data_IF_977901572164
#
_entry.id   IF_977901572164
#
_cell.length_a   1.000
_cell.length_b   1.000
_cell.length_c   1.000
_cell.angle_alpha   90.00
_cell.angle_beta   90.00
_cell.angle_gamma   90.00
#
_symmetry.space_group_name_H-M   'P 1'
#
loop_
_entity.id
_entity.type
_entity.pdbx_description
1 polymer ?
#
# COMPACT_ATOMS: atom_id res chain seq x y z
N UNK A 1 45.63 -25.78 -52.62
CA UNK A 1 43.98 -26.24 -52.25
C UNK A 1 43.57 -26.10 -50.67
N UNK A 2 44.51 -27.30 -50.18
CA UNK A 2 44.20 -27.60 -48.54
C UNK A 2 44.33 -26.38 -47.53
N UNK A 3 44.99 -25.40 -47.92
CA UNK A 3 45.47 -24.37 -46.80
C UNK A 3 44.06 -23.61 -46.54
N UNK A 4 43.58 -23.12 -47.30
CA UNK A 4 42.86 -22.11 -47.71
C UNK A 4 41.40 -22.73 -46.59
N UNK A 5 41.10 -23.94 -46.94
CA UNK A 5 40.01 -24.64 -46.00
C UNK A 5 40.49 -24.79 -44.63
N UNK A 6 41.62 -24.94 -43.89
CA UNK A 6 41.96 -25.19 -42.68
C UNK A 6 41.88 -23.32 -42.06
N UNK A 7 42.13 -22.56 -42.56
CA UNK A 7 42.65 -20.92 -42.45
C UNK A 7 41.17 -20.71 -42.07
N UNK A 8 40.14 -21.31 -43.51
CA UNK A 8 38.81 -20.73 -43.01
C UNK A 8 38.21 -21.66 -42.18
N UNK A 9 37.95 -22.31 -41.45
CA UNK A 9 37.68 -23.45 -39.85
C UNK A 9 38.36 -22.86 -39.18
N UNK A 10 39.26 -22.36 -38.94
CA UNK A 10 39.85 -21.11 -37.50
C UNK A 10 38.97 -19.99 -37.50
N UNK A 11 39.04 -19.61 -38.58
CA UNK A 11 38.24 -18.58 -38.76
C UNK A 11 36.91 -18.44 -38.49
N UNK A 12 35.81 -19.23 -38.93
CA UNK A 12 34.95 -19.93 -38.08
C UNK A 12 34.74 -20.24 -36.46
N UNK A 13 35.32 -21.00 -36.27
CA UNK A 13 35.27 -21.50 -34.54
C UNK A 13 35.86 -20.36 -33.89
N UNK A 14 37.05 -19.22 -34.33
CA UNK A 14 36.81 -18.04 -33.38
C UNK A 14 35.81 -16.88 -33.37
N UNK A 15 34.93 -16.86 -34.33
CA UNK A 15 33.35 -16.22 -34.36
C UNK A 15 33.17 -17.12 -33.68
N UNK A 16 32.39 -18.53 -34.12
CA UNK A 16 31.72 -18.98 -32.36
C UNK A 16 32.18 -18.31 -30.75
N UNK A 17 33.61 -18.48 -30.68
CA UNK A 17 34.31 -18.22 -29.38
C UNK A 17 33.59 -16.48 -29.20
N UNK A 18 33.36 -15.65 -29.78
CA UNK A 18 33.18 -14.56 -29.23
C UNK A 18 31.81 -14.45 -29.12
N UNK A 19 30.74 -15.21 -29.49
CA UNK A 19 29.07 -14.95 -29.37
C UNK A 19 28.78 -15.34 -28.26
N UNK A 20 29.69 -16.56 -27.23
CA UNK A 20 29.76 -16.94 -26.41
C UNK A 20 29.95 -15.75 -24.87
N UNK A 21 30.83 -14.82 -25.25
CA UNK A 21 31.48 -14.10 -23.97
C UNK A 21 30.36 -13.44 -23.57
N UNK A 22 29.04 -12.85 -24.55
CA UNK A 22 28.12 -11.93 -23.73
C UNK A 22 26.87 -12.41 -22.99
N UNK A 23 27.73 -13.35 -21.94
CA UNK A 23 26.85 -13.68 -20.65
C UNK A 23 27.19 -12.86 -19.93
N UNK A 24 26.00 -11.15 -19.97
CA UNK A 24 26.05 -10.58 -18.61
C UNK A 24 25.26 -11.11 -17.96
N UNK A 25 25.88 -11.42 -16.99
CA UNK A 25 24.90 -11.75 -15.43
C UNK A 25 24.85 -10.74 -14.82
N UNK A 26 23.51 -10.72 -15.15
CA UNK A 26 23.03 -9.28 -14.56
C UNK A 26 23.30 -10.39 -12.85
N UNK A 27 24.61 -9.49 -11.92
CA UNK A 27 24.72 -9.25 -10.60
C UNK A 27 23.12 -9.08 -10.31
N UNK A 28 22.15 -8.99 -9.85
CA UNK A 28 20.97 -9.37 -8.85
C UNK A 28 21.63 -8.86 -7.85
N UNK A 29 22.02 -7.55 -7.62
CA UNK A 29 22.50 -6.57 -6.57
C UNK A 29 21.57 -7.51 -5.28
N UNK A 30 21.78 -8.23 -4.67
CA UNK A 30 21.76 -9.42 -3.42
C UNK A 30 21.92 -7.89 -2.15
N UNK A 31 20.77 -6.91 -2.39
CA UNK A 31 21.34 -5.37 -1.68
C UNK A 31 21.36 -6.30 -0.22
N UNK A 32 22.40 -5.75 0.30
CA UNK A 32 22.88 -5.86 1.69
C UNK A 32 22.13 -6.80 2.56
N UNK A 33 21.82 -7.91 2.95
CA UNK A 33 21.51 -8.43 3.96
C UNK A 33 21.38 -7.54 5.55
N UNK A 34 20.46 -6.50 5.46
CA UNK A 34 20.91 -5.61 6.85
C UNK A 34 20.60 -7.09 7.78
N UNK A 35 21.51 -7.28 8.79
CA UNK A 35 21.63 -7.64 10.27
C UNK A 35 20.53 -6.85 10.65
N UNK A 36 19.62 -8.65 11.00
CA UNK A 36 17.88 -8.39 12.22
C UNK A 36 18.35 -7.15 13.48
N UNK A 37 19.81 -6.99 13.50
CA UNK A 37 19.65 -6.05 14.90
C UNK A 37 19.58 -4.48 14.39
N UNK A 38 19.58 -4.64 13.12
CA UNK A 38 19.37 -2.69 12.97
C UNK A 38 18.24 -1.98 13.20
N UNK A 39 17.14 -3.11 12.75
CA UNK A 39 15.41 -2.47 13.17
C UNK A 39 15.21 -2.29 14.56
N UNK A 40 15.27 -1.07 15.46
CA UNK A 40 15.16 -0.57 16.97
C UNK A 40 13.52 -1.45 17.00
N UNK A 41 12.39 -0.95 16.26
CA UNK A 41 11.14 -1.58 17.15
C UNK A 41 10.31 -1.84 15.63
N UNK A 42 10.84 -2.78 14.89
CA UNK A 42 9.92 -3.44 13.67
C UNK A 42 9.16 -4.75 14.31
N UNK A 43 7.84 -4.27 14.82
CA UNK A 43 7.27 -5.73 15.81
C UNK A 43 6.42 -6.20 14.34
N UNK A 44 5.32 -5.86 13.07
CA UNK A 44 4.66 -6.49 12.51
C UNK A 44 5.60 -6.70 11.23
N UNK A 45 6.45 -6.09 10.39
CA UNK A 45 7.41 -6.60 9.77
C UNK A 45 8.27 -7.38 9.36
N UNK A 46 8.70 -7.82 8.35
CA UNK A 46 9.87 -8.92 8.61
C UNK A 46 11.21 -7.85 9.12
N UNK A 47 12.17 -8.57 9.73
CA UNK A 47 13.49 -8.24 10.90
C UNK A 47 14.72 -7.98 9.23
N UNK A 48 14.52 -8.84 8.59
CA UNK A 48 15.43 -8.62 7.60
C UNK A 48 15.09 -7.95 6.24
N UNK A 49 14.13 -6.84 6.60
CA UNK A 49 13.69 -6.03 5.31
C UNK A 49 14.88 -4.68 5.15
N UNK A 50 15.30 -4.75 3.78
CA UNK A 50 16.21 -3.80 3.77
C UNK A 50 15.43 -2.24 3.98
N UNK A 51 16.02 -1.41 3.88
CA UNK A 51 15.84 -0.13 4.16
C UNK A 51 15.15 0.36 3.40
N UNK A 52 15.18 0.28 1.51
CA UNK A 52 14.08 1.11 0.26
C UNK A 52 13.10 0.24 0.79
N UNK A 53 12.88 -1.19 0.99
CA UNK A 53 11.77 -1.88 1.07
C UNK A 53 11.03 -1.16 1.79
N UNK A 54 11.93 -0.74 3.25
CA UNK A 54 10.72 -0.51 4.13
C UNK A 54 10.52 1.04 4.02
N UNK A 55 11.09 2.18 3.49
CA UNK A 55 10.84 3.56 2.53
C UNK A 55 9.95 3.62 1.68
N UNK A 56 9.92 2.02 1.13
CA UNK A 56 8.58 2.28 0.01
C UNK A 56 7.38 1.82 0.58
N UNK A 57 7.16 0.56 1.42
CA UNK A 57 6.03 0.21 2.41
C UNK A 57 5.86 1.88 3.09
N UNK A 58 6.36 2.47 3.74
CA UNK A 58 5.92 3.98 4.22
C UNK A 58 5.64 4.87 3.74
N UNK A 59 6.19 5.20 2.29
CA UNK A 59 5.45 5.76 1.49
C UNK A 59 4.31 5.00 0.74
N UNK A 60 3.82 3.81 0.71
CA UNK A 60 2.62 3.11 0.00
C UNK A 60 1.41 3.61 1.20
N UNK A 61 2.17 3.27 2.81
CA UNK A 61 0.80 3.09 3.55
C UNK A 61 0.59 4.72 3.80
N UNK A 62 1.64 5.70 3.54
CA UNK A 62 0.88 7.47 3.19
C UNK A 62 -0.17 7.73 2.18
N UNK A 63 0.23 7.00 1.09
CA UNK A 63 -0.44 7.60 -0.10
C UNK A 63 -1.69 7.02 0.25
N UNK A 64 -1.70 5.52 0.77
CA UNK A 64 -3.08 4.63 0.97
C UNK A 64 -4.42 5.31 2.20
N UNK A 65 -3.30 6.13 3.42
CA UNK A 65 -4.40 7.10 4.36
C UNK A 65 -4.41 8.36 3.63
N UNK A 66 -3.50 8.80 3.23
CA UNK A 66 -3.72 10.37 2.70
C UNK A 66 -2.96 11.47 3.51
N UNK A 67 -1.59 10.67 4.53
CA UNK A 67 -1.02 10.90 5.70
C UNK A 67 0.63 11.38 5.43
N UNK A 68 0.79 12.10 6.54
CA UNK A 68 2.75 12.14 6.42
C UNK A 68 2.82 11.32 7.42
N UNK A 69 4.29 10.67 7.29
CA UNK A 69 5.50 10.28 8.39
C UNK A 69 4.85 10.45 9.99
N UNK A 70 4.31 12.36 9.80
CA UNK A 70 4.34 12.84 11.51
C UNK A 70 2.80 12.16 11.70
N UNK A 71 2.11 11.24 11.23
CA UNK A 71 1.01 11.18 11.89
C UNK A 71 0.78 9.50 12.51
N UNK A 72 2.15 8.89 12.12
CA UNK A 72 1.96 7.92 12.76
C UNK A 72 3.59 7.72 14.32
N UNK A 73 4.29 8.54 13.37
CA UNK A 73 6.09 8.62 14.01
C UNK A 73 6.32 9.97 15.04
N UNK A 74 6.63 9.53 15.69
CA UNK A 74 6.76 11.10 16.98
C UNK A 74 7.59 11.30 16.36
N UNK A 75 7.76 13.21 17.09
CA UNK A 75 9.22 13.99 16.92
C UNK A 75 10.09 13.89 18.43
N UNK A 76 11.50 13.60 18.19
CA UNK A 76 11.60 13.40 19.56
C UNK A 76 12.00 15.21 20.13
N UNK A 77 11.28 15.06 20.92
CA UNK A 77 11.26 16.60 21.93
C UNK A 77 12.83 17.16 21.71
N UNK A 78 14.03 16.63 22.03
CA UNK A 78 15.50 17.34 22.31
C UNK A 78 15.81 17.73 20.56
N UNK A 79 15.90 16.84 20.11
CA UNK A 79 16.32 16.58 18.59
C UNK A 79 15.48 17.54 17.98
N UNK A 80 14.39 17.63 17.85
CA UNK A 80 13.39 17.91 17.23
C UNK A 80 13.42 16.98 15.13
N UNK A 81 14.07 15.85 15.24
CA UNK A 81 14.37 15.19 14.49
C UNK A 81 13.26 13.73 14.50
N UNK A 82 12.89 13.36 13.68
CA UNK A 82 11.60 12.63 13.86
C UNK A 82 12.26 10.92 14.47
N UNK A 83 11.67 10.31 15.24
CA UNK A 83 11.75 9.31 16.08
C UNK A 83 11.48 8.17 15.61
N UNK A 84 11.11 6.95 14.53
CA UNK A 84 10.32 5.97 14.06
C UNK A 84 10.45 5.03 14.50
N UNK A 85 11.75 4.79 15.96
CA UNK A 85 11.41 3.79 16.56
C UNK A 85 10.42 4.05 17.70
N UNK A 86 10.12 5.44 18.42
CA UNK A 86 9.07 5.49 18.97
C UNK A 86 7.76 5.03 19.01
N UNK A 87 6.99 4.25 20.06
CA UNK A 87 5.65 4.18 19.93
C UNK A 87 4.63 5.70 20.92
N UNK A 88 5.35 6.43 21.20
CA UNK A 88 4.64 7.71 21.55
C UNK A 88 3.33 7.69 20.92
N UNK A 89 2.86 7.43 19.42
CA UNK A 89 1.52 7.90 19.00
C UNK A 89 1.31 6.38 18.87
N UNK A 90 -0.49 6.75 19.16
CA UNK A 90 -1.21 5.38 19.04
C UNK A 90 -1.68 4.96 17.69
N UNK A 91 -1.33 6.31 16.72
CA UNK A 91 -1.29 5.80 15.33
C UNK A 91 -0.86 4.64 14.88
N UNK A 92 0.72 4.87 15.34
CA UNK A 92 1.22 3.65 15.23
C UNK A 92 0.85 2.38 15.45
N UNK A 93 0.46 2.17 16.55
CA UNK A 93 -0.41 1.12 16.69
C UNK A 93 -1.41 0.39 16.41
N UNK A 94 -2.11 1.36 15.90
CA UNK A 94 -3.42 0.94 15.46
C UNK A 94 -2.87 0.39 13.63
N UNK A 95 -1.55 1.44 13.28
CA UNK A 95 -1.15 0.99 11.98
C UNK A 95 -0.93 -0.28 11.74
N UNK A 96 0.20 -1.07 12.80
CA UNK A 96 0.04 -2.16 13.26
C UNK A 96 -0.96 -3.30 13.11
N UNK A 97 -1.87 -3.01 13.57
CA UNK A 97 -3.05 -3.84 13.87
C UNK A 97 -3.70 -3.68 12.51
N UNK A 98 -3.69 -2.87 11.77
CA UNK A 98 -4.25 -2.82 10.09
C UNK A 98 -3.80 -3.33 9.62
N UNK A 99 -2.14 -3.51 9.53
CA UNK A 99 -1.29 -4.38 8.64
C UNK A 99 -1.61 -5.64 9.18
N UNK A 100 -1.67 -6.27 10.19
CA UNK A 100 -2.15 -7.77 10.54
C UNK A 100 -3.45 -8.22 10.22
N UNK A 101 -4.29 -7.40 10.35
CA UNK A 101 -5.54 -7.69 9.56
C UNK A 101 -5.48 -7.83 8.34
N UNK A 102 -5.42 -6.74 7.33
CA UNK A 102 -5.22 -6.98 6.14
C UNK A 102 -4.71 -8.25 5.55
N UNK A 103 -3.38 -8.60 6.37
CA UNK A 103 -2.64 -9.94 6.09
C UNK A 103 -3.26 -11.25 6.36
N UNK A 104 -4.16 -11.03 7.33
CA UNK A 104 -5.12 -11.90 7.85
C UNK A 104 -6.36 -12.25 6.57
N UNK A 105 -6.90 -10.91 6.44
CA UNK A 105 -8.34 -10.95 5.12
C UNK A 105 -7.37 -11.54 3.60
N UNK A 106 -6.10 -11.93 3.75
CA UNK A 106 -5.77 -11.70 2.21
C UNK A 106 -5.48 -13.53 2.28
N UNK A 107 -4.71 -13.73 3.67
CA UNK A 107 -4.21 -15.21 3.57
C UNK A 107 -5.54 -16.23 3.72
N UNK A 108 -6.33 -15.59 5.02
CA UNK A 108 -7.67 -16.59 4.96
C UNK A 108 -8.49 -16.44 3.70
N UNK A 109 -9.14 -15.62 3.24
CA UNK A 109 -9.49 -15.86 2.02
C UNK A 109 -9.28 -15.52 0.48
N UNK A 110 -8.24 -15.52 0.51
CA UNK A 110 -7.30 -15.09 -1.09
C UNK A 110 -6.31 -16.60 -1.09
N UNK A 111 -6.10 -16.98 -0.32
CA UNK A 111 -5.17 -18.00 -0.54
C UNK A 111 -5.76 -19.27 -1.45
N UNK A 112 -6.45 -19.36 -2.36
CA UNK A 112 -7.14 -20.09 -3.13
C UNK A 112 -5.55 -21.42 -3.94
N UNK A 113 -5.04 -21.06 -3.70
CA UNK A 113 -3.72 -21.96 -4.34
C UNK A 113 -3.34 -22.74 -3.44
N UNK A 114 -3.80 -22.43 -1.81
CA UNK A 114 -2.74 -23.23 -0.90
C UNK A 114 -1.35 -22.79 -0.79
N UNK A 115 -0.91 -21.64 -1.47
CA UNK A 115 0.42 -21.07 -1.05
C UNK A 115 1.08 -20.95 0.36
N UNK A 116 2.50 -21.68 0.22
CA UNK A 116 3.36 -21.78 1.62
C UNK A 116 3.53 -20.63 2.07
N UNK A 117 3.35 -19.60 1.34
CA UNK A 117 3.88 -18.48 2.00
C UNK A 117 2.29 -17.30 1.88
N UNK A 118 1.16 -17.58 2.49
CA UNK A 118 0.16 -16.54 2.74
C UNK A 118 0.29 -15.00 3.05
N UNK A 119 1.59 -14.71 3.63
CA UNK A 119 1.69 -13.35 3.87
C UNK A 119 2.28 -12.59 2.52
N UNK A 120 2.75 -13.72 1.50
CA UNK A 120 2.67 -13.04 0.46
C UNK A 120 1.76 -12.70 -0.72
N UNK A 121 0.38 -12.55 -0.14
CA UNK A 121 -0.43 -12.97 -1.13
C UNK A 121 -1.30 -11.08 -0.29
N UNK A 122 -1.23 -10.62 -1.64
CA UNK A 122 -1.50 -8.57 -1.87
C UNK A 122 -3.00 -8.78 -2.47
N UNK A 123 -3.52 -9.33 -2.35
CA UNK A 123 -5.54 -8.97 -3.46
C UNK A 123 -5.83 -7.58 -2.89
N UNK A 124 -6.23 -7.91 -1.00
CA UNK A 124 -6.52 -7.01 -0.53
C UNK A 124 -5.50 -5.73 0.15
N UNK A 125 -5.75 -4.67 -0.21
CA UNK A 125 -4.57 -3.58 0.20
C UNK A 125 -4.93 -2.46 0.31
N UNK A 126 -4.22 -1.39 1.58
CA UNK A 126 -4.75 0.10 2.08
C UNK A 126 -5.34 0.27 1.81
N UNK A 127 -4.88 0.85 0.20
CA UNK A 127 -6.01 1.84 -0.63
C UNK A 127 -7.38 1.31 -1.03
N UNK A 128 -7.88 0.12 -1.26
CA UNK A 128 -8.97 -0.63 -1.38
C UNK A 128 -10.15 0.12 -0.35
N UNK A 129 -10.00 -0.09 1.57
CA UNK A 129 -10.68 0.25 2.17
C UNK A 129 -10.60 2.12 2.50
N UNK A 130 -9.24 2.68 2.48
CA UNK A 130 -8.55 3.75 2.93
C UNK A 130 -8.69 4.89 2.06
N UNK A 131 -8.98 4.50 0.28
CA UNK A 131 -8.96 5.74 -0.61
C UNK A 131 -8.42 6.54 0.06
N UNK A 132 -6.98 7.12 0.39
CA UNK A 132 -6.53 8.21 0.78
C UNK A 132 -7.02 9.23 2.15
N UNK A 133 -8.07 8.84 2.82
CA UNK A 133 -8.14 8.64 4.04
C UNK A 133 -7.46 8.09 5.39
N UNK A 134 -7.69 8.91 6.51
CA UNK A 134 -7.12 8.03 7.64
C UNK A 134 -8.16 7.46 8.19
N UNK A 135 -9.31 7.45 8.01
CA UNK A 135 -10.23 6.29 8.10
C UNK A 135 -11.03 6.50 7.03
N UNK A 136 -11.37 4.70 6.71
CA UNK A 136 -12.65 4.43 5.68
C UNK A 136 -13.95 4.76 5.93
N UNK A 137 -14.07 4.97 7.11
CA UNK A 137 -15.16 5.71 7.06
C UNK A 137 -15.72 7.03 7.03
N UNK A 138 -14.70 7.48 6.96
CA UNK A 138 -14.78 9.30 6.80
C UNK A 138 -15.10 9.14 4.90
N UNK A 139 -14.44 8.68 4.26
CA UNK A 139 -14.62 8.60 2.97
C UNK A 139 -16.12 7.90 2.38
N UNK A 140 -16.79 6.62 3.08
CA UNK A 140 -17.95 6.17 3.10
C UNK A 140 -19.05 6.61 3.51
N UNK A 141 -19.07 7.10 4.48
CA UNK A 141 -19.96 7.35 5.71
C UNK A 141 -20.66 9.40 5.27
N UNK A 142 -19.79 10.08 4.61
CA UNK A 142 -19.94 11.37 4.11
C UNK A 142 -21.01 11.49 2.96
N UNK A 143 -21.01 10.79 1.79
CA UNK A 143 -21.76 10.38 0.80
C UNK A 143 -22.84 10.12 1.54
N UNK A 144 -23.20 9.35 2.13
CA UNK A 144 -24.20 8.55 2.28
C UNK A 144 -24.84 9.39 3.40
N UNK A 145 -24.46 9.77 3.95
CA UNK A 145 -24.94 10.98 4.97
C UNK A 145 -25.57 12.11 3.97
N UNK A 146 -25.01 13.10 3.35
CA UNK A 146 -25.51 13.57 2.44
C UNK A 146 -26.72 13.46 1.82
N UNK A 147 -26.63 12.06 1.14
CA UNK A 147 -27.93 11.54 0.19
C UNK A 147 -28.84 11.43 1.28
N UNK A 148 -28.77 11.22 2.56
CA UNK A 148 -29.87 10.65 3.65
C UNK A 148 -30.18 12.04 4.24
N UNK A 149 -29.58 13.35 4.12
CA UNK A 149 -29.95 14.72 4.24
C UNK A 149 -31.07 15.07 3.45
N UNK A 150 -30.77 15.10 2.12
CA UNK A 150 -31.63 15.11 0.99
C UNK A 150 -33.14 14.64 1.13
N UNK A 151 -32.86 13.35 1.48
CA UNK A 151 -34.41 12.44 1.26
C UNK A 151 -35.14 12.86 2.22
N UNK A 152 -34.81 13.28 3.80
CA UNK A 152 -35.35 14.09 4.71
C UNK A 152 -35.83 15.30 4.48
N UNK A 153 -34.66 16.06 3.81
CA UNK A 153 -35.34 17.86 3.24
C UNK A 153 -36.44 17.86 2.67
N UNK A 154 -36.27 16.39 1.23
CA UNK A 154 -37.34 16.59 0.09
C UNK A 154 -38.67 15.92 0.75
N UNK A 155 -38.65 14.87 2.37
CA UNK A 155 -39.54 14.51 2.90
C UNK A 155 -40.22 15.14 3.59
N UNK A 156 -39.65 16.15 4.59
CA UNK A 156 -40.16 17.05 5.44
C UNK A 156 -41.32 18.35 4.69
N UNK A 157 -40.31 18.79 2.96
CA UNK A 157 -40.58 19.78 2.45
C UNK A 157 -42.48 19.08 2.17
N UNK A 158 -42.62 17.76 1.08
CA UNK A 158 -43.69 16.72 1.16
C UNK A 158 -44.78 16.79 2.12
N UNK A 159 -44.33 16.45 3.35
CA UNK A 159 -45.56 17.03 4.34
C UNK A 159 -45.71 18.08 5.00
N UNK A 160 -45.27 19.43 4.81
CA UNK A 160 -45.36 20.42 5.16
C UNK A 160 -46.89 20.82 4.57
N UNK A 161 -48.20 20.71 5.65
CA UNK A 161 -49.70 21.06 5.59
C UNK A 161 -49.47 22.26 4.46
N UNK A 162 -49.44 22.07 3.15
CA UNK A 162 -50.87 23.45 1.98
C UNK A 162 -51.48 23.96 2.83
N UNK A 163 -51.02 25.35 3.60
CA UNK A 163 -52.09 26.18 4.18
C UNK A 163 -52.74 26.59 2.99
N UNK A 164 -53.72 25.69 2.02
CA UNK A 164 -54.90 26.19 1.44
C UNK A 164 -55.76 26.89 2.13
N UNK A 165 -55.99 28.42 2.36
CA UNK A 165 -56.98 29.05 2.60
C UNK A 165 -58.12 29.46 1.74
N UNK A 166 -59.09 28.26 2.05
CA UNK A 166 -60.15 28.59 1.85
C UNK A 166 -61.07 29.36 2.28
N UNK A 167 -61.12 30.75 2.20
CA UNK A 167 -62.02 31.85 2.45
C UNK A 167 -63.19 31.46 2.20
N UNK A 168 -64.23 30.83 2.87
CA UNK A 168 -65.44 30.66 2.64
C UNK A 168 -66.25 32.22 2.96
N UNK A 169 -66.20 33.02 1.76
CA UNK A 169 -67.78 33.79 1.70
C UNK A 169 -68.73 33.80 1.95
N UNK A 170 -69.15 34.05 3.34
CA UNK A 170 -70.94 34.10 3.81
C UNK A 170 -71.43 34.84 3.04
N UNK A 171 -72.63 34.57 2.40
CA UNK A 171 -73.92 34.85 1.89
C UNK A 171 -74.77 35.02 2.67
#
# INVERSE_FOLDING_TARGET
MKTNRIMASLGVLALMFSIFSFTTSRQIDTGKAISSSEWKNLKVLPQNISEDSLKGLMRGYNAALGVKCNFCHAENPDTKKMDFASDAKKEKEFSRHMIVMTRDINAKNFNWENSKNPEMINVVTCVMCHRGNESPTKSLIEPVNAELKNVKDVAKEKLAPTSGSTKVEKK
#
